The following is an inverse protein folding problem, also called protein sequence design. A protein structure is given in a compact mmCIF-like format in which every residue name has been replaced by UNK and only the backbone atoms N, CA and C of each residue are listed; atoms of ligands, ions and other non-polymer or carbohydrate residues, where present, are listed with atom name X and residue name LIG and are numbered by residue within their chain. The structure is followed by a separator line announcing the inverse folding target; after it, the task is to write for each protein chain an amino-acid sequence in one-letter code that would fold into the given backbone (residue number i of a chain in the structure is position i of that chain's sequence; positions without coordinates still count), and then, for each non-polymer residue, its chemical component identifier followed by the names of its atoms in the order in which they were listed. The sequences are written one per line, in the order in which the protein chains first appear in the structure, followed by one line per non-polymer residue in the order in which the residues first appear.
data_IF_762529896377
#
_entry.id   IF_762529896377
#
_cell.length_a   1.000
_cell.length_b   1.000
_cell.length_c   1.000
_cell.angle_alpha   90.00
_cell.angle_beta   90.00
_cell.angle_gamma   90.00
#
_symmetry.space_group_name_H-M   'P 1'
#
loop_
_entity.id
_entity.type
_entity.pdbx_description
1 polymer ?
#
# COMPACT_ATOMS: atom_id res chain seq x y z
N UNK A 1 10.14 21.18 -15.22
CA UNK A 1 10.83 20.19 -15.89
C UNK A 1 11.05 18.62 -14.49
N UNK A 2 11.70 19.02 -13.59
CA UNK A 2 12.46 17.89 -12.10
C UNK A 2 10.79 17.90 -10.99
N UNK A 3 10.23 18.48 -11.53
CA UNK A 3 8.73 18.22 -10.14
C UNK A 3 8.14 17.23 -11.51
N UNK A 4 7.95 17.28 -12.35
CA UNK A 4 7.00 16.36 -13.08
C UNK A 4 7.72 14.81 -13.17
N UNK A 5 9.35 14.54 -13.14
CA UNK A 5 9.82 13.66 -13.00
C UNK A 5 10.04 12.79 -11.70
N UNK A 6 9.40 13.77 -10.43
CA UNK A 6 9.43 13.19 -9.06
C UNK A 6 7.21 12.75 -9.08
N UNK A 7 6.89 14.04 -9.11
CA UNK A 7 4.71 13.76 -8.96
C UNK A 7 4.15 13.75 -10.51
N UNK A 8 3.47 12.81 -10.20
CA UNK A 8 2.79 12.66 -11.22
C UNK A 8 1.97 13.62 -11.38
N UNK A 9 1.74 14.89 -12.15
CA UNK A 9 0.34 16.14 -12.09
C UNK A 9 -0.53 15.61 -13.16
N UNK A 10 -0.22 15.20 -14.12
CA UNK A 10 -0.62 14.67 -15.50
C UNK A 10 -0.87 13.42 -16.28
N UNK A 11 -2.28 13.15 -16.52
CA UNK A 11 -2.28 11.51 -17.08
C UNK A 11 -1.20 11.03 -17.87
N UNK A 12 -0.40 12.04 -19.12
CA UNK A 12 0.64 11.18 -19.56
C UNK A 12 2.07 10.71 -18.32
N UNK A 13 2.03 11.32 -17.19
CA UNK A 13 2.86 10.91 -16.25
C UNK A 13 2.97 9.66 -15.20
N UNK A 14 1.49 9.42 -14.94
CA UNK A 14 1.29 8.29 -14.36
C UNK A 14 1.98 7.02 -14.94
N UNK A 15 2.28 6.31 -14.00
CA UNK A 15 3.69 5.45 -14.19
C UNK A 15 4.69 5.58 -14.54
N UNK A 16 4.42 6.63 -14.77
CA UNK A 16 6.35 7.10 -15.66
C UNK A 16 7.42 7.67 -14.13
N UNK A 17 6.31 8.74 -13.65
CA UNK A 17 6.70 9.91 -12.19
C UNK A 17 7.19 8.74 -11.08
N UNK A 18 7.98 9.24 -9.94
CA UNK A 18 8.20 8.11 -8.84
C UNK A 18 7.03 8.32 -8.15
N UNK A 19 6.12 9.03 -8.17
CA UNK A 19 4.97 9.11 -7.26
C UNK A 19 3.92 9.30 -8.09
N UNK A 20 2.91 8.81 -8.46
CA UNK A 20 1.99 9.02 -8.54
C UNK A 20 0.01 9.03 -7.94
N UNK A 21 -0.95 9.00 -8.30
CA UNK A 21 -2.11 8.70 -7.46
C UNK A 21 -2.28 6.79 -7.32
N UNK A 22 -1.71 6.24 -8.29
CA UNK A 22 -1.58 4.55 -8.01
C UNK A 22 -0.39 4.51 -6.57
N UNK A 23 0.17 5.16 -6.26
CA UNK A 23 1.40 5.32 -5.25
C UNK A 23 0.98 4.89 -3.92
N UNK A 24 -0.31 6.02 -3.39
CA UNK A 24 -1.02 6.18 -2.53
C UNK A 24 -1.86 4.44 -2.53
N UNK A 25 -2.13 4.38 -3.67
CA UNK A 25 -2.94 2.60 -3.28
C UNK A 25 -1.88 2.08 -2.85
N UNK A 26 -0.86 1.34 -2.64
CA UNK A 26 -0.02 1.10 -2.31
C UNK A 26 0.21 0.93 -0.98
N UNK A 27 0.34 2.02 -0.19
CA UNK A 27 0.30 2.14 1.20
C UNK A 27 -1.01 1.41 1.91
N UNK A 28 -1.97 1.49 1.26
CA UNK A 28 -3.09 1.00 1.50
C UNK A 28 -3.12 -0.71 1.50
N UNK A 29 -2.41 -0.88 0.66
CA UNK A 29 -2.40 -2.44 0.15
C UNK A 29 -1.26 -3.03 0.96
N UNK A 30 -0.26 -1.99 1.34
CA UNK A 30 0.63 -2.28 2.24
C UNK A 30 0.21 -2.38 3.99
N UNK A 31 -0.80 -2.03 4.50
CA UNK A 31 -2.03 -1.43 5.80
C UNK A 31 -2.75 -2.77 5.34
N UNK A 32 -3.27 -3.26 4.13
CA UNK A 32 -4.56 -4.09 4.14
C UNK A 32 -3.76 -5.50 4.36
N UNK A 33 -2.73 -5.93 4.01
CA UNK A 33 -2.12 -7.51 3.82
C UNK A 33 -1.52 -7.61 5.43
N UNK A 34 -0.85 -6.25 6.05
CA UNK A 34 -0.44 -6.58 7.51
C UNK A 34 -1.26 -6.90 8.25
N UNK A 35 -2.92 -5.72 8.19
CA UNK A 35 -3.45 -6.39 9.28
C UNK A 35 -4.31 -7.72 8.67
N UNK A 36 -4.30 -8.24 7.71
CA UNK A 36 -5.26 -9.44 6.82
C UNK A 36 -3.76 -10.73 8.00
N UNK A 37 -2.50 -10.82 7.59
CA UNK A 37 -1.75 -10.99 7.67
C UNK A 37 -1.52 -11.09 9.47
N UNK A 38 -1.86 -10.33 9.99
CA UNK A 38 -1.61 -9.99 11.48
C UNK A 38 -2.93 -10.66 12.68
N UNK A 39 -3.63 -11.13 11.58
CA UNK A 39 -4.88 -12.17 12.25
C UNK A 39 -4.25 -13.27 12.76
N UNK A 40 -2.79 -14.35 11.95
CA UNK A 40 -2.35 -15.45 12.66
C UNK A 40 -1.75 -15.03 13.74
N UNK A 41 -1.30 -13.60 14.28
CA UNK A 41 -0.90 -13.34 15.18
C UNK A 41 -1.61 -13.01 16.36
N UNK A 42 -2.59 -12.45 16.36
CA UNK A 42 -3.47 -11.79 16.86
C UNK A 42 -4.27 -12.36 17.80
N UNK A 43 -5.39 -13.55 17.03
CA UNK A 43 -6.37 -14.42 17.03
C UNK A 43 -5.44 -15.03 18.35
N UNK A 44 -4.68 -15.74 17.57
CA UNK A 44 -3.67 -17.02 18.81
C UNK A 44 -3.47 -16.13 20.03
N UNK A 45 -3.00 -14.94 20.17
CA UNK A 45 -2.63 -14.48 21.25
C UNK A 45 -3.32 -13.94 21.98
N UNK A 46 -4.61 -13.20 21.50
CA UNK A 46 -5.71 -12.42 22.32
C UNK A 46 -6.51 -14.23 23.39
N UNK A 47 -6.27 -15.45 22.77
CA UNK A 47 -6.77 -16.53 23.05
C UNK A 47 -5.60 -17.13 24.02
N UNK A 48 -4.19 -16.42 24.53
CA UNK A 48 -3.12 -16.99 25.34
C UNK A 48 -2.89 -18.03 24.55
N UNK A 49 -2.79 -18.48 23.23
CA UNK A 49 -2.03 -19.42 22.62
C UNK A 49 -0.90 -18.67 22.04
N UNK A 50 0.03 -19.76 21.62
CA UNK A 50 1.16 -18.99 20.85
C UNK A 50 0.88 -18.96 19.22
N UNK A 51 1.41 -17.37 18.87
CA UNK A 51 1.20 -16.96 17.57
C UNK A 51 1.67 -18.17 16.79
N UNK A 52 1.12 -18.49 15.64
CA UNK A 52 0.96 -18.57 13.87
C UNK A 52 2.55 -17.93 13.30
N UNK A 53 2.18 -16.79 13.45
CA UNK A 53 3.47 -16.42 12.88
C UNK A 53 3.83 -14.99 14.15
N UNK A 54 5.12 -14.65 13.83
CA UNK A 54 5.76 -13.46 14.48
C UNK A 54 5.28 -12.14 13.18
N UNK A 55 5.15 -10.71 14.48
CA UNK A 55 5.09 -9.74 14.01
C UNK A 55 5.94 -9.37 12.80
N UNK A 56 7.46 -9.42 13.50
CA UNK A 56 8.30 -9.33 12.15
C UNK A 56 7.88 -10.17 10.81
N UNK A 57 7.72 -11.45 11.24
CA UNK A 57 7.22 -12.36 10.02
C UNK A 57 6.01 -12.27 8.84
N UNK A 58 5.14 -11.29 9.81
CA UNK A 58 4.01 -10.49 9.01
C UNK A 58 4.46 -9.40 8.47
N UNK A 59 5.19 -8.33 8.87
CA UNK A 59 5.75 -7.72 8.12
C UNK A 59 6.29 -7.72 6.98
N UNK A 60 8.13 -8.98 7.28
CA UNK A 60 8.48 -9.29 5.99
C UNK A 60 7.17 -10.23 4.60
N UNK A 61 6.36 -10.60 5.49
CA UNK A 61 4.94 -11.35 3.94
C UNK A 61 4.44 -10.26 3.49
N UNK A 62 4.07 -9.01 4.13
CA UNK A 62 3.90 -7.66 3.71
C UNK A 62 4.88 -7.03 2.26
N UNK A 63 6.05 -7.23 2.58
CA UNK A 63 6.94 -6.60 1.75
C UNK A 63 7.40 -7.44 0.68
N UNK A 64 6.72 -8.52 1.17
CA UNK A 64 6.97 -9.84 0.19
C UNK A 64 6.11 -9.80 -0.64
N UNK A 65 4.96 -9.45 -0.52
CA UNK A 65 3.72 -9.88 -1.21
C UNK A 65 3.40 -8.16 -2.11
N UNK A 66 4.28 -6.90 -1.66
CA UNK A 66 4.07 -6.01 -2.01
C UNK A 66 5.02 -5.57 -3.39
N UNK A 67 6.19 -6.90 -3.62
CA UNK A 67 7.16 -6.69 -4.34
C UNK A 67 5.90 -7.77 -5.52
N UNK A 68 5.28 -8.79 -4.79
CA UNK A 68 4.77 -9.47 -5.85
C UNK A 68 3.26 -8.80 -6.61
N UNK A 69 3.26 -8.08 -6.15
CA UNK A 69 2.30 -7.08 -6.80
C UNK A 69 2.46 -6.45 -7.90
N UNK A 70 3.66 -5.44 -7.71
CA UNK A 70 4.11 -4.84 -8.99
C UNK A 70 4.57 -5.60 -10.07
N UNK A 71 5.14 -6.87 -9.64
CA UNK A 71 5.09 -7.78 -11.02
C UNK A 71 4.45 -8.41 -11.54
N UNK A 72 2.86 -8.56 -10.55
CA UNK A 72 1.39 -9.11 -10.97
C UNK A 72 0.90 -7.83 -12.07
N UNK A 73 1.04 -6.63 -11.31
CA UNK A 73 0.87 -5.48 -12.31
C UNK A 73 1.64 -5.28 -13.66
N UNK A 74 2.81 -5.19 -13.90
CA UNK A 74 3.33 -5.39 -15.24
C UNK A 74 3.85 -6.00 -15.74
N UNK A 75 3.51 -7.30 -15.36
CA UNK A 75 3.49 -8.41 -16.74
C UNK A 75 1.98 -9.05 -16.62
N UNK A 76 1.26 -9.29 -15.40
CA UNK A 76 -0.53 -9.62 -15.85
C UNK A 76 -1.29 -8.68 -16.67
N UNK A 77 -1.01 -7.81 -15.58
CA UNK A 77 -2.00 -6.58 -15.97
C UNK A 77 -1.88 -5.76 -16.95
N UNK A 78 -0.76 -5.47 -17.35
CA UNK A 78 -0.46 -5.24 -18.71
C UNK A 78 -0.59 -6.05 -20.18
N UNK A 79 -0.36 -7.43 -20.07
CA UNK A 79 -0.75 -8.09 -20.86
C UNK A 79 -2.26 -8.50 -20.83
N UNK A 80 -2.96 -8.18 -19.73
CA UNK A 80 -4.40 -8.10 -20.04
C UNK A 80 -5.61 -6.68 -20.26
N UNK A 81 -3.97 -5.86 -20.65
CA UNK A 81 -4.79 -4.42 -20.54
C UNK A 81 -5.82 -3.75 -19.93
N UNK A 82 -5.54 -4.67 -18.72
CA UNK A 82 -5.92 -3.56 -17.18
C UNK A 82 -5.12 -2.58 -16.48
N UNK A 83 -3.62 -2.26 -16.87
CA UNK A 83 -3.02 -1.21 -16.35
C UNK A 83 -3.68 0.00 -17.25
N UNK A 84 -3.66 1.33 -16.47
CA UNK A 84 -4.12 2.38 -16.72
C UNK A 84 -3.33 3.19 -18.38
N UNK A 85 -4.33 3.40 -19.40
CA UNK A 85 -3.45 3.30 -20.46
C UNK A 85 -2.37 2.30 -21.15
N UNK A 86 -2.55 1.13 -20.82
CA UNK A 86 -1.81 -0.09 -21.17
C UNK A 86 -0.50 0.28 -21.27
N UNK A 87 -0.19 1.07 -20.30
CA UNK A 87 1.24 1.86 -20.04
C UNK A 87 1.84 0.95 -18.81
N UNK A 88 3.07 0.57 -19.08
CA UNK A 88 4.02 -0.12 -18.26
C UNK A 88 4.44 0.48 -17.23
N UNK A 89 4.79 0.84 -15.97
CA UNK A 89 5.15 1.40 -14.82
C UNK A 89 6.78 1.44 -15.15
N UNK A 90 7.67 2.43 -15.26
CA UNK A 90 8.80 2.84 -14.89
C UNK A 90 9.75 2.41 -13.96
N UNK A 91 11.05 1.97 -13.55
CA UNK A 91 12.00 1.62 -12.71
C UNK A 91 11.56 2.49 -11.84
N UNK A 92 11.45 3.53 -11.46
CA UNK A 92 11.54 4.22 -10.43
C UNK A 92 9.86 4.58 -9.86
N UNK A 93 9.22 4.58 -10.46
CA UNK A 93 7.15 3.96 -10.48
C UNK A 93 7.30 3.04 -9.38
N UNK A 94 7.21 1.62 -9.84
CA UNK A 94 7.83 0.19 -9.19
C UNK A 94 8.46 0.38 -8.09
N UNK A 95 9.76 0.71 -8.00
CA UNK A 95 10.38 1.00 -6.37
C UNK A 95 10.08 1.89 -5.45
N UNK A 96 9.04 2.95 -6.14
CA UNK A 96 8.34 3.92 -4.97
C UNK A 96 6.87 2.85 -4.07
N UNK A 97 6.74 2.57 -5.40
CA UNK A 97 5.28 1.67 -5.02
C UNK A 97 5.71 0.39 -3.67
N UNK A 98 6.70 -0.17 -4.09
CA UNK A 98 7.38 -1.34 -2.83
C UNK A 98 7.35 -0.86 -1.92
N UNK A 99 8.03 0.38 -1.98
CA UNK A 99 8.66 1.15 -0.80
C UNK A 99 7.62 1.75 0.33
N UNK A 100 6.15 2.33 -0.44
CA UNK A 100 5.16 2.94 -0.50
C UNK A 100 3.79 1.34 0.24
N UNK A 101 4.30 0.86 -0.28
CA UNK A 101 3.64 -0.73 0.22
C UNK A 101 4.79 -1.06 2.02
N UNK A 102 5.67 -1.29 1.42
CA UNK A 102 6.13 -1.45 3.10
C UNK A 102 6.14 -0.66 4.18
N UNK A 103 6.38 0.51 3.67
CA UNK A 103 6.02 1.87 5.07
C UNK A 103 4.53 1.92 5.37
N UNK A 104 3.98 1.29 4.49
CA UNK A 104 2.40 1.08 5.06
C UNK A 104 2.16 -0.18 5.92
N UNK A 105 2.52 -1.41 5.83
CA UNK A 105 3.17 -2.36 6.36
C UNK A 105 3.91 -1.71 8.09
N UNK A 106 5.11 -1.43 7.66
CA UNK A 106 5.58 -0.87 8.98
C UNK A 106 4.71 -0.43 9.72
N UNK A 107 4.11 1.21 9.07
CA UNK A 107 3.18 1.99 9.79
C UNK A 107 2.19 1.13 11.01
N UNK A 108 1.67 -0.12 10.17
CA UNK A 108 1.09 -0.33 10.80
C UNK A 108 1.53 -1.73 11.96
N UNK A 109 2.21 -2.39 11.76
CA UNK A 109 3.40 -3.16 12.44
C UNK A 109 3.65 -1.94 13.81
N UNK A 110 4.11 -0.97 13.83
CA UNK A 110 4.56 0.13 14.77
C UNK A 110 3.24 -0.10 15.54
N UNK A 111 2.24 0.05 15.04
CA UNK A 111 0.95 0.71 15.76
C UNK A 111 0.41 -0.71 16.38
N UNK A 112 0.65 -1.71 16.04
CA UNK A 112 0.34 -3.73 16.62
C UNK A 112 1.44 -4.05 17.48
N UNK A 113 2.47 -3.01 17.13
CA UNK A 113 3.23 -3.74 19.03
C UNK A 113 2.94 -2.38 19.78
N UNK A 114 2.37 -1.48 19.51
CA UNK A 114 2.38 -0.03 20.50
C UNK A 114 0.45 -0.42 21.26
N UNK A 115 -0.15 -0.72 20.76
CA UNK A 115 -1.08 -0.96 20.81
C UNK A 115 -1.82 -2.26 20.79
N UNK A 116 -1.39 -3.24 20.35
CA UNK A 116 -1.75 -4.47 21.12
C UNK A 116 -0.44 -5.77 21.86
N UNK A 117 0.54 -5.24 21.43
CA UNK A 117 1.48 -5.88 22.56
C UNK A 117 1.76 -5.42 23.45
N UNK A 118 1.99 -3.70 24.12
CA UNK A 118 2.33 -3.34 25.08
C UNK A 118 0.62 -3.57 26.28
N UNK A 119 -0.54 -2.77 25.46
CA UNK A 119 -1.41 -2.29 26.00
C UNK A 119 -2.66 -3.39 25.66
N UNK A 120 -2.83 -4.33 24.94
CA UNK A 120 -3.17 -5.89 24.54
C UNK A 120 -4.77 -5.39 24.54
N UNK A 121 -5.00 -4.55 23.72
CA UNK A 121 -5.97 -3.74 23.09
C UNK A 121 -6.05 -3.90 21.49
N UNK A 122 -7.05 -5.32 21.18
CA UNK A 122 -6.80 -5.84 19.63
C UNK A 122 -8.06 -4.92 19.14
N UNK A 123 -8.96 -4.56 19.81
CA UNK A 123 -9.99 -3.15 18.95
C UNK A 123 -9.39 -2.32 18.64
N UNK A 124 -8.58 -1.79 19.65
CA UNK A 124 -8.01 -0.73 19.07
C UNK A 124 -6.88 -0.45 18.00
N UNK A 125 -6.33 -1.60 18.25
CA UNK A 125 -5.68 -2.31 17.28
C UNK A 125 -6.06 -2.00 15.29
N UNK A 126 -7.10 -2.53 15.09
CA UNK A 126 -8.00 -3.05 14.27
C UNK A 126 -8.64 -2.23 13.62
N UNK A 127 -9.31 -1.43 14.78
CA UNK A 127 -10.06 -0.27 14.37
C UNK A 127 -9.21 1.28 13.70
N UNK A 128 -8.07 1.44 14.55
CA UNK A 128 -6.99 1.94 13.44
C UNK A 128 -6.53 1.69 12.47
N UNK A 129 -6.61 0.92 12.23
CA UNK A 129 -6.27 -0.08 10.89
C UNK A 129 -7.02 0.47 9.68
N UNK A 130 -8.24 0.09 10.06
CA UNK A 130 -9.46 0.20 9.20
C UNK A 130 -9.43 1.73 8.83
N UNK A 131 -9.34 2.52 10.16
CA UNK A 131 -9.99 3.96 9.76
C UNK A 131 -8.39 4.22 8.72
N UNK A 132 -7.16 3.86 9.16
CA UNK A 132 -6.15 4.47 8.49
C UNK A 132 -6.03 4.20 6.74
N UNK A 133 -6.43 2.87 6.83
CA UNK A 133 -6.82 2.13 5.06
C UNK A 133 -8.41 2.97 4.49
N UNK A 134 -8.99 3.62 5.37
CA UNK A 134 -9.82 4.24 4.82
C UNK A 134 -10.09 5.97 4.38
N UNK A 135 -8.87 6.47 5.10
CA UNK A 135 -8.52 7.95 4.73
C UNK A 135 -7.52 7.55 3.72
N UNK A 136 -6.49 6.62 3.94
CA UNK A 136 -5.94 6.41 2.50
C UNK A 136 -6.60 6.38 0.88
N UNK A 137 -7.74 5.68 0.93
CA UNK A 137 -8.30 5.53 0.14
C UNK A 137 -9.04 6.99 -0.46
N UNK A 138 -9.77 7.26 0.40
CA UNK A 138 -10.24 8.77 0.51
C UNK A 138 -9.10 9.78 0.04
N UNK A 139 -7.78 9.52 -0.08
CA UNK A 139 -6.40 10.56 -0.18
C UNK A 139 -6.74 9.92 -1.80
N UNK A 140 -5.97 8.88 -2.43
CA UNK A 140 -6.32 7.95 -3.44
C UNK A 140 -7.11 8.63 -4.57
N UNK A 141 -8.69 8.74 -4.18
CA UNK A 141 -9.50 9.17 -4.62
C UNK A 141 -9.62 10.72 -5.34
N UNK A 142 -8.98 11.43 -4.42
CA UNK A 142 -8.52 12.81 -4.42
C UNK A 142 -7.75 13.04 -5.55
N UNK A 143 -6.41 12.33 -5.54
CA UNK A 143 -5.46 12.89 -6.08
C UNK A 143 -5.56 12.16 -7.50
N UNK A 144 -6.05 10.94 -7.76
CA UNK A 144 -7.09 10.82 -8.78
C UNK A 144 -7.56 11.51 -9.84
N UNK A 145 -8.65 12.08 -8.94
CA UNK A 145 -9.59 13.19 -9.74
C UNK A 145 -8.45 14.04 -10.04
N UNK A 146 -7.57 14.88 -9.02
CA UNK A 146 -6.72 16.06 -9.50
C UNK A 146 -6.21 15.81 -10.72
N UNK A 147 -5.62 14.48 -10.60
CA UNK A 147 -4.66 14.09 -11.70
C UNK A 147 -5.04 14.18 -13.26
N UNK A 148 -6.55 13.14 -13.22
CA UNK A 148 -7.35 13.56 -14.52
C UNK A 148 -8.37 15.23 -14.67
N UNK A 149 -8.37 15.91 -13.64
CA UNK A 149 -8.95 17.12 -14.21
C UNK A 149 -7.87 17.81 -14.25
N UNK A 150 -6.42 17.72 -13.87
CA UNK A 150 -5.46 19.40 -14.55
C UNK A 150 -5.07 18.78 -15.77
N UNK A 151 -5.57 17.22 -16.82
CA UNK A 151 -4.87 17.04 -17.32
C UNK A 151 -5.45 18.05 -18.76
N UNK A 152 -5.00 18.63 -19.84
CA UNK A 152 -5.05 18.96 -20.69
C UNK A 152 -5.99 18.22 -21.38
N UNK A 153 -7.31 18.85 -21.95
CA UNK A 153 -8.33 17.84 -22.52
C UNK A 153 -7.61 18.03 -24.05
N UNK A 154 -7.20 16.31 -24.49
CA UNK A 154 -6.81 15.76 -25.51
C UNK A 154 -8.21 15.82 -26.44
#
# INVERSE_FOLDING_TARGET
MMLNELIATEIGEVGISWFDFYSIGHICFGIGLFLFFSLFYTIPKRNNNIPIFSLIFVEILTITFAVLWELIENLIFLNLGWKFENRADSLQNITTDILLGAIGGLGTWLFAYITFEKEKKPFAYYTFGIIGFGVWIGIFIILRYLTLHNSPII
#
